data_IF_232941259313
#
_entry.id   IF_232941259313
#
_cell.length_a   1.000
_cell.length_b   1.000
_cell.length_c   1.000
_cell.angle_alpha   90.00
_cell.angle_beta   90.00
_cell.angle_gamma   90.00
#
_symmetry.space_group_name_H-M   'P 1'
#
loop_
_entity.id
_entity.type
_entity.pdbx_description
1 polymer ?
#
# COMPACT_ATOMS: atom_id res chain seq x y z
N UNK A 1 -23.88 -4.38 0.14
CA UNK A 1 -23.17 -3.90 -1.09
C UNK A 1 -22.10 -5.14 -1.48
N UNK A 2 -21.63 -5.51 -2.88
CA UNK A 2 -20.81 -6.88 -2.84
C UNK A 2 -19.38 -5.97 -2.48
N UNK A 3 -18.80 -7.18 -1.63
CA UNK A 3 -17.52 -6.82 -0.84
C UNK A 3 -16.34 -7.72 -1.50
N UNK A 4 -15.40 -6.92 -2.18
CA UNK A 4 -14.48 -7.67 -2.52
C UNK A 4 -13.25 -8.58 -1.74
N UNK A 5 -13.10 -9.71 -0.83
CA UNK A 5 -12.01 -10.03 -0.69
C UNK A 5 -10.69 -10.68 -1.14
N UNK A 6 -9.73 -10.66 -0.12
CA UNK A 6 -8.14 -10.57 -0.48
C UNK A 6 -7.91 -11.78 0.57
N UNK A 7 -6.43 -12.82 0.43
CA UNK A 7 -6.00 -13.21 1.73
C UNK A 7 -5.15 -11.87 2.47
N UNK A 8 -4.43 -11.30 1.89
CA UNK A 8 -3.88 -10.10 2.23
C UNK A 8 -4.69 -8.66 2.65
N UNK A 9 -6.23 -8.56 2.83
CA UNK A 9 -7.07 -7.85 3.04
C UNK A 9 -7.28 -8.17 4.74
N UNK A 10 -7.57 -7.02 5.30
CA UNK A 10 -8.10 -7.59 6.86
C UNK A 10 -9.48 -7.72 6.95
N UNK A 11 -10.05 -6.45 6.41
CA UNK A 11 -11.86 -6.95 6.03
C UNK A 11 -11.80 -6.31 4.21
N UNK A 12 -12.46 -6.88 3.75
CA UNK A 12 -12.84 -6.97 2.47
C UNK A 12 -13.21 -5.42 1.95
N UNK A 13 -12.87 -5.21 1.36
CA UNK A 13 -12.88 -3.54 0.69
C UNK A 13 -14.74 -3.67 -0.09
N UNK A 14 -15.23 -2.59 -0.20
CA UNK A 14 -16.33 -2.02 -1.02
C UNK A 14 -15.94 -2.80 -2.78
N UNK A 15 -16.94 -3.62 -3.07
CA UNK A 15 -16.51 -3.69 -4.96
C UNK A 15 -16.88 -3.17 -5.40
N UNK A 16 -16.19 -1.67 -5.67
CA UNK A 16 -17.09 -0.57 -6.83
C UNK A 16 -16.24 -1.28 -8.42
N UNK A 17 -16.71 -1.66 -9.45
CA UNK A 17 -16.41 -2.08 -10.37
C UNK A 17 -15.26 -1.09 -11.03
N UNK A 18 -15.70 -0.20 -10.90
CA UNK A 18 -14.33 0.99 -11.47
C UNK A 18 -12.90 1.23 -10.86
N UNK A 19 -12.66 0.46 -9.16
CA UNK A 19 -11.70 0.16 -8.45
C UNK A 19 -11.18 -1.33 -8.79
N UNK A 20 -11.83 -2.00 -9.53
CA UNK A 20 -11.97 -3.69 -9.82
C UNK A 20 -11.01 -3.05 -10.86
N UNK A 21 -11.27 -2.57 -12.11
CA UNK A 21 -10.71 -2.19 -13.13
C UNK A 21 -9.34 -1.42 -13.35
N UNK A 22 -9.56 -0.35 -12.05
CA UNK A 22 -8.08 0.20 -12.11
C UNK A 22 -6.95 -0.74 -11.43
N UNK A 23 -7.55 -1.51 -10.31
CA UNK A 23 -6.22 -2.06 -9.75
C UNK A 23 -6.08 -3.37 -10.97
N UNK A 24 -6.88 -4.16 -11.78
CA UNK A 24 -5.99 -4.63 -12.64
C UNK A 24 -5.51 -3.97 -13.74
N UNK A 25 -5.65 -2.76 -14.24
CA UNK A 25 -4.98 -2.36 -14.59
C UNK A 25 -3.49 -1.98 -14.53
N UNK A 26 -3.29 -1.38 -13.03
CA UNK A 26 -1.80 -1.10 -12.51
C UNK A 26 -1.21 -2.33 -11.74
N UNK A 27 -2.08 -3.78 -12.01
CA UNK A 27 -1.27 -4.99 -11.64
C UNK A 27 -0.80 -5.48 -13.10
N UNK A 28 -0.87 -5.28 -14.19
CA UNK A 28 -0.52 -5.66 -15.33
C UNK A 28 0.95 -4.32 -15.81
N UNK A 29 1.13 -3.66 -15.84
CA UNK A 29 1.37 -2.75 -16.20
C UNK A 29 2.03 -1.52 -15.14
N UNK A 30 3.14 -0.93 -15.38
CA UNK A 30 3.51 0.47 -14.92
C UNK A 30 2.10 1.60 -15.50
N UNK A 31 1.38 2.19 -14.22
CA UNK A 31 0.34 3.02 -14.92
C UNK A 31 0.47 4.41 -14.20
N UNK A 32 -0.25 5.27 -14.43
CA UNK A 32 -0.78 6.77 -13.76
C UNK A 32 -2.05 6.61 -13.98
N UNK A 33 -2.71 6.15 -12.65
CA UNK A 33 -4.26 6.08 -12.12
C UNK A 33 -4.44 7.72 -11.88
N UNK A 34 -5.21 8.11 -12.56
CA UNK A 34 -6.16 9.53 -13.04
C UNK A 34 -7.56 9.19 -12.30
N UNK A 35 -7.96 9.55 -11.11
CA UNK A 35 -9.13 9.61 -10.49
C UNK A 35 -9.44 11.13 -9.50
N UNK A 36 -10.54 10.92 -9.54
CA UNK A 36 -10.82 12.16 -8.50
C UNK A 36 -11.06 11.41 -7.03
N UNK A 37 -10.36 12.93 -6.44
CA UNK A 37 -10.34 12.78 -4.56
C UNK A 37 -11.19 12.20 -4.26
N UNK A 38 -11.79 11.10 -3.18
CA UNK A 38 -12.88 10.40 -2.81
C UNK A 38 -13.41 9.30 -3.29
N UNK A 39 -12.59 8.86 -5.01
CA UNK A 39 -13.08 7.96 -5.57
C UNK A 39 -12.65 6.60 -4.85
N UNK A 40 -11.70 6.74 -3.96
CA UNK A 40 -10.92 5.44 -3.56
C UNK A 40 -9.62 5.19 -4.28
N UNK A 41 -9.09 6.10 -4.53
CA UNK A 41 -7.44 5.71 -5.44
C UNK A 41 -6.76 5.00 -3.91
N UNK A 42 -6.90 4.78 -2.53
CA UNK A 42 -6.40 4.55 -1.36
C UNK A 42 -6.95 2.76 -1.79
N UNK A 43 -7.87 2.73 -1.86
CA UNK A 43 -8.75 1.11 -1.77
C UNK A 43 -7.91 0.32 -3.04
N UNK A 44 -7.59 1.36 -4.54
CA UNK A 44 -7.30 0.67 -5.70
C UNK A 44 -5.52 0.08 -4.93
N UNK A 45 -5.23 1.16 -4.54
CA UNK A 45 -3.43 1.24 -3.78
C UNK A 45 -3.45 -0.07 -2.94
N UNK A 46 -4.48 -0.55 -1.64
CA UNK A 46 -4.68 -1.67 -1.06
C UNK A 46 -4.82 -2.86 -2.07
N UNK A 47 -5.67 -2.90 -2.39
CA UNK A 47 -5.70 -4.24 -3.57
C UNK A 47 -4.12 -4.35 -4.64
N UNK A 48 -3.55 -3.84 -4.90
CA UNK A 48 -2.50 -3.75 -5.53
C UNK A 48 -1.52 -4.37 -4.69
N UNK A 49 -1.64 -3.86 -3.47
CA UNK A 49 -0.54 -4.45 -2.16
C UNK A 49 -0.87 -5.68 -2.21
N UNK A 50 -1.89 -6.10 -2.21
CA UNK A 50 -2.72 -7.09 -2.01
C UNK A 50 -2.52 -8.19 -2.73
N UNK A 51 -2.46 -7.88 -3.87
CA UNK A 51 -2.28 -8.52 -4.99
C UNK A 51 -0.53 -9.10 -5.80
N UNK A 52 -0.22 -7.67 -4.79
CA UNK A 52 1.25 -8.22 -4.88
C UNK A 52 1.83 -9.09 -3.64
N UNK A 53 1.27 -8.80 -2.93
CA UNK A 53 1.86 -10.12 -1.83
C UNK A 53 1.81 -11.46 -1.90
N UNK A 54 0.31 -11.31 -2.78
CA UNK A 54 0.03 -12.87 -2.72
C UNK A 54 0.63 -13.36 -4.19
N UNK A 55 1.49 -12.55 -4.80
CA UNK A 55 2.24 -12.85 -5.81
C UNK A 55 3.52 -13.32 -5.55
N UNK A 56 3.86 -13.35 -4.76
CA UNK A 56 5.32 -13.23 -3.79
C UNK A 56 6.55 -12.22 -4.01
N UNK A 57 5.64 -11.09 -4.11
CA UNK A 57 6.58 -9.69 -4.14
C UNK A 57 7.24 -9.80 -2.66
N UNK A 58 7.97 -9.46 -2.32
CA UNK A 58 8.79 -9.01 -0.94
C UNK A 58 8.85 -7.99 -0.79
N UNK A 59 8.87 -6.78 -1.25
CA UNK A 59 9.26 -5.54 -1.49
C UNK A 59 8.93 -4.41 -2.24
N UNK A 60 7.49 -4.10 -1.45
CA UNK A 60 7.19 -2.50 -1.84
C UNK A 60 7.07 -1.27 -1.60
N UNK A 61 7.54 -0.02 -2.41
CA UNK A 61 7.75 0.93 -1.65
C UNK A 61 6.90 2.07 -2.49
N UNK A 62 6.13 2.79 -1.16
CA UNK A 62 4.88 3.72 -1.48
C UNK A 62 5.79 5.51 -0.84
N UNK A 63 5.54 5.93 -1.50
CA UNK A 63 6.07 7.84 -1.80
C UNK A 63 4.66 8.69 -0.98
N UNK A 64 5.20 9.94 -0.63
CA UNK A 64 4.10 11.25 -0.39
C UNK A 64 4.84 11.65 0.42
N UNK A 65 4.70 12.74 -0.18
CA UNK A 65 4.67 14.31 -0.48
C UNK A 65 5.18 14.88 0.61
N UNK A 66 4.41 14.22 1.94
CA UNK A 66 4.96 15.15 3.40
C UNK A 66 5.07 13.78 4.37
N UNK A 67 5.45 14.19 5.27
CA UNK A 67 5.82 13.23 6.89
C UNK A 67 4.05 12.85 7.02
N UNK A 68 3.67 14.02 7.10
CA UNK A 68 1.78 13.41 7.67
C UNK A 68 1.09 12.92 6.63
N UNK A 69 1.44 12.46 5.38
CA UNK A 69 0.98 11.65 4.35
C UNK A 69 1.73 10.32 4.67
N UNK A 70 2.71 10.50 4.88
CA UNK A 70 3.91 9.14 5.36
C UNK A 70 3.02 8.15 6.67
N UNK A 71 2.46 9.39 7.34
CA UNK A 71 2.34 8.53 8.77
C UNK A 71 0.86 8.13 8.57
N UNK A 72 -0.21 8.71 7.63
CA UNK A 72 -1.18 8.47 7.63
C UNK A 72 -1.09 6.89 6.29
N UNK A 73 -0.68 6.88 5.73
CA UNK A 73 -0.25 5.43 4.30
C UNK A 73 0.49 4.48 5.26
N UNK A 74 1.25 4.69 6.49
CA UNK A 74 1.38 3.73 7.35
C UNK A 74 -0.29 3.00 8.20
N UNK A 75 -0.62 3.80 8.74
CA UNK A 75 -1.74 3.35 9.74
C UNK A 75 -2.58 2.73 8.65
N UNK A 76 -3.00 3.36 7.39
CA UNK A 76 -4.35 3.09 6.86
C UNK A 76 -3.82 1.63 6.19
N UNK A 77 -2.25 1.48 6.05
CA UNK A 77 -2.01 -0.15 5.49
C UNK A 77 -1.87 -0.98 6.75
N UNK A 78 -2.08 -0.60 7.96
CA UNK A 78 -1.89 -1.39 9.38
C UNK A 78 -3.14 -1.52 9.29
N UNK A 79 -4.09 -0.80 9.08
CA UNK A 79 -5.87 -1.04 9.53
C UNK A 79 -6.26 -1.75 8.00
N UNK A 80 -5.39 -2.33 6.70
CA UNK A 80 -6.38 -2.49 5.53
C UNK A 80 -5.78 -4.04 5.17
N UNK A 81 -4.49 -3.96 5.19
CA UNK A 81 -3.52 -5.14 4.83
C UNK A 81 -3.14 -5.98 6.24
N UNK A 82 -3.25 -7.51 5.69
CA UNK A 82 -2.59 -8.34 6.75
C UNK A 82 -1.43 -9.06 6.61
N UNK A 83 -0.88 -7.60 7.10
CA UNK A 83 1.01 -7.79 7.53
C UNK A 83 1.22 -7.86 9.02
N UNK A 84 2.72 -8.26 9.11
CA UNK A 84 3.57 -8.12 10.30
C UNK A 84 3.57 -6.24 10.46
N UNK A 85 3.27 -5.79 11.38
CA UNK A 85 3.37 -4.32 11.68
C UNK A 85 4.96 -3.78 11.44
N UNK A 86 5.87 -5.07 12.20
CA UNK A 86 7.42 -4.95 12.34
C UNK A 86 8.01 -4.46 11.01
N UNK A 87 7.66 -5.27 9.16
CA UNK A 87 7.97 -5.22 8.63
C UNK A 87 7.21 -3.36 7.31
N UNK A 88 6.19 -3.07 8.28
CA UNK A 88 5.96 -1.71 7.45
C UNK A 88 6.44 -0.78 7.96
N UNK A 89 7.64 -0.04 7.37
CA UNK A 89 8.57 0.81 7.78
C UNK A 89 8.34 2.26 7.33
N UNK A 90 8.54 3.78 8.13
CA UNK A 90 8.51 4.62 7.65
C UNK A 90 9.94 5.43 7.52
N UNK A 91 9.85 6.06 6.84
CA UNK A 91 11.29 7.11 6.09
C UNK A 91 10.84 8.77 6.20
N UNK A 92 10.64 9.62 7.55
CA UNK A 92 10.54 10.62 7.37
C UNK A 92 11.33 11.91 7.22
N UNK A 93 12.60 11.27 7.07
CA UNK A 93 13.59 12.08 6.85
C UNK A 93 14.42 12.70 8.81
N UNK A 94 13.53 12.18 9.47
CA UNK A 94 14.27 12.71 10.87
C UNK A 94 15.11 11.50 11.48
N UNK A 95 14.98 9.94 10.82
CA UNK A 95 16.05 8.71 11.12
C UNK A 95 17.29 9.23 10.79
N UNK A 96 18.49 9.24 11.58
CA UNK A 96 19.71 9.06 11.48
C UNK A 96 20.11 8.55 10.05
N UNK A 97 21.28 8.86 9.10
CA UNK A 97 21.39 8.14 8.06
C UNK A 97 21.63 6.94 8.28
N UNK A 98 22.49 6.95 9.67
CA UNK A 98 23.19 5.59 9.48
C UNK A 98 22.56 4.45 10.12
N UNK A 99 21.21 4.62 10.26
CA UNK A 99 20.65 3.52 10.39
C UNK A 99 19.31 3.04 9.26
N UNK A 100 19.48 3.64 7.79
CA UNK A 100 18.62 3.66 6.70
C UNK A 100 18.72 2.07 5.65
N UNK A 101 20.21 2.10 6.08
CA UNK A 101 20.54 0.71 5.54
C UNK A 101 20.02 -0.31 5.78
N UNK A 102 19.96 -0.37 6.98
CA UNK A 102 19.59 -1.78 8.03
C UNK A 102 18.40 -2.07 7.97
N UNK A 103 17.35 -0.80 7.86
CA UNK A 103 16.30 -0.94 7.98
C UNK A 103 15.10 -1.63 6.87
N UNK A 104 15.98 -1.44 5.58
CA UNK A 104 15.47 -1.27 3.95
C UNK A 104 15.35 -2.94 3.63
N UNK A 105 16.41 -3.74 4.64
CA UNK A 105 16.59 -4.93 4.32
C UNK A 105 15.60 -6.15 4.94
N UNK A 106 14.88 -5.71 5.79
CA UNK A 106 13.83 -6.64 6.53
C UNK A 106 12.43 -6.37 6.05
N UNK A 107 12.31 -4.95 5.70
CA UNK A 107 11.40 -4.71 5.75
C UNK A 107 10.35 -4.61 3.93
N UNK A 108 8.83 -5.40 4.05
CA UNK A 108 8.16 -5.74 3.07
C UNK A 108 7.83 -4.16 2.48
N UNK A 109 7.21 -3.54 3.30
CA UNK A 109 6.75 -2.18 2.66
C UNK A 109 7.48 -1.07 3.17
N UNK A 110 8.42 -0.01 2.42
CA UNK A 110 8.62 1.03 2.84
C UNK A 110 7.83 2.37 2.50
N UNK A 111 7.87 3.85 3.25
CA UNK A 111 7.09 4.26 2.70
C UNK A 111 7.87 5.94 3.30
N UNK A 112 8.01 6.58 2.34
CA UNK A 112 8.96 7.36 2.30
C UNK A 112 8.31 9.14 1.52
#
# INVERSE_FOLDING_TARGET
MPVLRHPFLQDGIDARGYQIAATQACIRCSTLLVMPTGFGKTAVQWNCIADALDSGIEKIIITAPTVGLVEQQRRMILERIKIDPEVVRTYTGSDRPAKRGEIGDQASIDIA
#
